data_IF_910032195862
#
_entry.id   IF_910032195862
#
_cell.length_a   1.000
_cell.length_b   1.000
_cell.length_c   1.000
_cell.angle_alpha   90.00
_cell.angle_beta   90.00
_cell.angle_gamma   90.00
#
_symmetry.space_group_name_H-M   'P 1'
#
loop_
_entity.id
_entity.type
_entity.pdbx_description
1 polymer ?
#
# COMPACT_ATOMS: atom_id res chain seq x y z
N UNK A 1 24.46 -28.31 -14.08
CA UNK A 1 22.79 -28.37 -13.34
C UNK A 1 22.03 -27.22 -12.98
N UNK A 2 21.34 -27.04 -14.43
CA UNK A 2 20.31 -26.17 -14.43
C UNK A 2 18.76 -26.35 -13.84
N UNK A 3 18.77 -25.84 -12.68
CA UNK A 3 17.32 -26.62 -11.92
C UNK A 3 16.62 -25.72 -12.78
N UNK A 4 15.37 -25.61 -13.59
CA UNK A 4 14.33 -25.28 -14.26
C UNK A 4 13.73 -24.37 -13.26
N UNK A 5 13.38 -23.63 -13.97
CA UNK A 5 12.93 -22.25 -14.18
C UNK A 5 11.38 -22.77 -14.39
N UNK A 6 11.17 -23.33 -14.89
CA UNK A 6 10.13 -24.22 -15.73
C UNK A 6 9.19 -24.53 -14.69
N UNK A 7 9.86 -25.28 -13.69
CA UNK A 7 8.79 -25.33 -12.13
C UNK A 7 8.31 -24.49 -11.62
N UNK A 8 8.13 -23.01 -11.35
CA UNK A 8 8.01 -22.01 -10.88
C UNK A 8 6.61 -21.18 -12.01
N UNK A 9 6.67 -21.62 -13.04
CA UNK A 9 5.73 -21.08 -14.09
C UNK A 9 4.34 -22.49 -13.86
N UNK A 10 4.51 -23.51 -13.90
CA UNK A 10 3.38 -24.37 -13.69
C UNK A 10 2.86 -24.39 -12.57
N UNK A 11 3.47 -24.00 -11.30
CA UNK A 11 2.87 -23.79 -9.88
C UNK A 11 1.83 -22.73 -10.02
N UNK A 12 2.16 -21.51 -10.27
CA UNK A 12 1.03 -20.21 -11.36
C UNK A 12 -0.10 -20.36 -12.06
N UNK A 13 0.08 -21.72 -12.56
CA UNK A 13 -1.28 -21.73 -13.97
C UNK A 13 -2.48 -22.85 -13.31
N UNK A 14 -1.51 -23.69 -12.02
CA UNK A 14 -2.80 -24.71 -11.08
C UNK A 14 -3.47 -23.61 -10.09
N UNK A 15 -4.28 -23.18 -10.70
CA UNK A 15 -5.20 -22.57 -9.56
C UNK A 15 -6.30 -21.50 -10.52
N UNK A 16 -5.56 -21.15 -11.32
CA UNK A 16 -6.72 -19.47 -12.22
C UNK A 16 -8.01 -20.02 -12.62
N UNK A 17 -8.18 -21.32 -12.86
CA UNK A 17 -9.68 -21.88 -13.07
C UNK A 17 -10.47 -21.68 -11.68
N UNK A 18 -10.30 -21.91 -10.38
CA UNK A 18 -10.52 -22.22 -9.22
C UNK A 18 -10.50 -20.44 -8.27
N UNK A 19 -9.80 -19.46 -9.14
CA UNK A 19 -10.18 -18.35 -8.48
C UNK A 19 -11.57 -17.90 -8.12
N UNK A 20 -11.74 -17.67 -6.96
CA UNK A 20 -12.99 -16.86 -6.06
C UNK A 20 -13.24 -15.40 -7.47
N UNK A 21 -14.01 -15.49 -8.44
CA UNK A 21 -14.16 -14.00 -8.92
C UNK A 21 -14.40 -12.87 -7.66
N UNK A 22 -13.82 -12.03 -7.44
CA UNK A 22 -14.24 -10.79 -6.51
C UNK A 22 -15.69 -10.55 -7.49
N UNK A 23 -16.22 -10.24 -6.07
CA UNK A 23 -17.96 -9.83 -6.55
C UNK A 23 -18.15 -8.75 -7.56
N UNK A 24 -17.21 -8.15 -7.30
CA UNK A 24 -17.29 -6.63 -8.06
C UNK A 24 -16.47 -6.56 -9.63
N UNK A 25 -15.55 -7.49 -9.64
CA UNK A 25 -14.83 -7.69 -10.93
C UNK A 25 -15.01 -8.89 -11.76
N UNK A 26 -16.32 -8.67 -12.89
CA UNK A 26 -17.19 -9.56 -13.23
C UNK A 26 -16.18 -10.11 -14.85
N UNK A 27 -15.09 -9.00 -15.30
CA UNK A 27 -14.24 -8.92 -15.87
C UNK A 27 -13.07 -9.46 -16.10
N UNK A 28 -12.73 -9.66 -14.82
CA UNK A 28 -11.30 -10.38 -14.56
C UNK A 28 -10.26 -9.63 -14.81
N UNK A 29 -10.01 -8.63 -14.46
CA UNK A 29 -8.89 -7.57 -14.76
C UNK A 29 -8.10 -7.40 -13.02
N UNK A 30 -7.17 -6.66 -13.49
CA UNK A 30 -6.03 -6.79 -12.27
C UNK A 30 -6.81 -6.07 -11.03
N UNK A 31 -6.48 -6.07 -9.65
CA UNK A 31 -6.78 -5.26 -8.92
C UNK A 31 -6.14 -5.69 -7.78
N UNK A 32 -5.23 -4.50 -7.31
CA UNK A 32 -4.14 -4.58 -6.05
C UNK A 32 -4.78 -5.22 -5.41
N UNK A 33 -5.83 -5.26 -4.45
CA UNK A 33 -6.65 -5.72 -3.46
C UNK A 33 -6.82 -7.46 -3.38
N UNK A 34 -6.88 -7.47 -4.37
CA UNK A 34 -7.16 -8.83 -4.96
C UNK A 34 -5.80 -10.11 -4.95
N UNK A 35 -4.52 -9.48 -5.55
CA UNK A 35 -3.08 -9.86 -5.25
C UNK A 35 -3.02 -9.83 -3.79
N UNK A 36 -3.04 -8.70 -3.37
CA UNK A 36 -2.60 -8.27 -1.84
C UNK A 36 -3.61 -9.69 -0.73
N UNK A 37 -5.16 -10.17 -1.15
CA UNK A 37 -5.79 -11.50 -0.61
C UNK A 37 -4.73 -12.59 -1.30
N UNK A 38 -4.64 -12.79 -2.15
CA UNK A 38 -4.12 -14.08 -2.61
C UNK A 38 -2.75 -14.18 -2.37
N UNK A 39 -2.06 -13.04 -2.08
CA UNK A 39 -0.47 -13.53 -1.37
C UNK A 39 -0.67 -13.72 0.22
N UNK A 40 -1.95 -13.36 1.23
CA UNK A 40 -1.98 -13.30 2.04
C UNK A 40 -1.21 -11.96 2.73
N UNK A 41 -1.20 -11.03 1.72
CA UNK A 41 -0.43 -9.60 2.18
C UNK A 41 -1.29 -8.52 2.99
N UNK A 42 -1.10 -7.88 3.60
CA UNK A 42 -1.73 -6.63 4.09
C UNK A 42 -2.04 -5.22 3.22
N UNK A 43 -3.32 -5.55 2.91
CA UNK A 43 -3.90 -4.17 1.54
C UNK A 43 -3.09 -3.05 1.56
N UNK A 44 -2.76 -2.50 3.05
CA UNK A 44 -2.30 -1.03 3.18
C UNK A 44 -1.14 -1.21 2.70
N UNK A 45 -0.35 -2.14 2.81
CA UNK A 45 0.95 -2.80 3.09
C UNK A 45 1.66 -2.61 1.34
N UNK A 46 0.71 -3.36 0.86
CA UNK A 46 0.57 -3.51 -0.89
C UNK A 46 0.99 -2.40 -1.48
N UNK A 47 -0.20 -1.55 -1.43
CA UNK A 47 -0.58 -0.11 -1.51
C UNK A 47 0.57 0.94 -1.49
N UNK A 48 1.31 0.32 -0.27
CA UNK A 48 2.29 1.43 0.24
C UNK A 48 3.51 0.95 -1.23
N UNK A 49 3.76 -0.18 -1.31
CA UNK A 49 4.94 -0.25 -2.30
C UNK A 49 4.97 0.23 -3.66
N UNK A 50 3.39 0.65 -3.79
CA UNK A 50 3.43 0.91 -5.41
C UNK A 50 3.48 2.78 -5.29
N UNK A 51 3.90 3.79 -4.21
CA UNK A 51 3.76 4.58 -4.24
C UNK A 51 5.15 5.30 -3.39
N UNK A 52 5.56 6.39 -3.84
CA UNK A 52 6.81 7.25 -3.11
C UNK A 52 6.40 6.68 -1.71
N UNK A 53 7.73 6.36 -0.96
CA UNK A 53 7.60 5.82 0.00
C UNK A 53 7.57 7.07 1.50
N UNK A 54 7.92 8.39 1.00
CA UNK A 54 7.79 9.48 1.70
C UNK A 54 6.20 9.96 2.12
N UNK A 55 4.99 9.47 1.15
CA UNK A 55 3.88 9.74 1.17
C UNK A 55 3.07 8.66 2.79
N UNK A 56 3.88 7.36 2.19
CA UNK A 56 3.13 6.54 3.93
C UNK A 56 3.81 6.40 4.62
N UNK A 57 5.28 6.77 4.68
CA UNK A 57 6.04 5.94 6.03
C UNK A 57 7.07 7.63 6.57
N UNK A 58 7.07 7.48 7.77
CA UNK A 58 7.75 8.92 7.98
C UNK A 58 9.01 8.79 7.51
N UNK A 59 9.33 9.40 6.43
CA UNK A 59 10.67 9.56 5.76
C UNK A 59 10.72 11.20 5.46
N UNK A 60 11.70 11.41 5.23
CA UNK A 60 12.13 12.56 4.58
C UNK A 60 11.80 12.79 2.85
N UNK A 61 11.09 13.21 2.74
CA UNK A 61 10.85 13.36 1.09
C UNK A 61 10.24 15.04 0.79
N UNK A 62 10.87 15.33 -0.79
CA UNK A 62 10.41 16.76 -1.24
C UNK A 62 8.84 16.16 -1.36
N UNK A 63 8.08 17.67 -1.14
CA UNK A 63 6.71 17.44 -1.29
C UNK A 63 6.27 19.15 -2.30
N UNK A 64 5.42 18.76 -2.98
CA UNK A 64 5.26 20.08 -3.73
C UNK A 64 3.85 21.11 -2.64
N UNK A 65 4.14 22.21 -2.86
CA UNK A 65 3.73 23.32 -2.07
C UNK A 65 2.14 23.37 -2.00
N UNK A 66 1.79 23.05 -3.40
CA UNK A 66 0.29 22.89 -3.62
C UNK A 66 -0.64 21.42 -2.77
N UNK A 67 0.35 20.82 -2.76
CA UNK A 67 -0.06 19.63 -1.69
C UNK A 67 -0.75 20.24 -0.33
N UNK A 68 0.05 20.93 0.36
CA UNK A 68 0.13 21.18 1.76
C UNK A 68 -1.30 21.73 2.67
N UNK A 69 -2.73 21.98 1.43
CA UNK A 69 -3.76 22.82 1.94
C UNK A 69 -3.78 24.15 2.24
N UNK A 70 -5.06 24.76 1.97
CA UNK A 70 -4.96 26.35 2.39
C UNK A 70 -5.75 26.65 2.91
N UNK A 71 -5.64 27.60 4.25
CA UNK A 71 -7.29 28.38 4.76
C UNK A 71 -7.94 28.94 4.15
N UNK A 72 -9.06 28.95 4.39
CA UNK A 72 -10.39 29.42 3.27
C UNK A 72 -10.24 30.81 3.66
N UNK A 73 -10.01 31.24 2.22
CA UNK A 73 -10.30 32.97 1.60
C UNK A 73 -11.95 33.66 1.90
N UNK A 74 -12.85 34.51 1.75
CA UNK A 74 -13.76 34.87 1.46
C UNK A 74 -14.00 34.61 0.11
N UNK A 75 -15.37 33.54 -0.33
CA UNK A 75 -15.61 33.13 -1.46
C UNK A 75 -15.11 31.58 -1.79
N UNK A 76 -14.19 31.14 -1.00
CA UNK A 76 -13.53 29.68 -0.99
C UNK A 76 -13.55 28.82 -0.16
N UNK A 77 -13.96 27.62 0.41
CA UNK A 77 -13.33 26.58 1.36
C UNK A 77 -12.24 26.39 1.77
N UNK A 78 -12.02 26.21 2.94
CA UNK A 78 -10.71 25.94 3.15
C UNK A 78 -10.39 24.35 2.41
N UNK A 79 -8.97 24.21 2.20
CA UNK A 79 -8.26 22.78 1.68
C UNK A 79 -7.51 22.71 2.18
N UNK A 80 -7.71 21.02 2.67
CA UNK A 80 -6.38 20.08 3.73
C UNK A 80 -6.11 19.44 2.90
N UNK A 81 -4.75 18.52 3.33
CA UNK A 81 -3.88 17.27 2.41
C UNK A 81 -5.36 16.31 2.91
N UNK A 82 -5.53 15.76 3.70
CA UNK A 82 -5.93 14.75 4.03
C UNK A 82 -7.63 15.04 3.24
N UNK A 83 -8.06 15.64 2.97
CA UNK A 83 -8.89 15.72 1.81
C UNK A 83 -8.98 15.32 0.66
N UNK A 84 -7.93 15.75 0.06
CA UNK A 84 -7.74 15.84 -1.42
C UNK A 84 -7.03 14.76 -1.90
N UNK A 85 -6.06 14.61 -0.93
CA UNK A 85 -5.08 13.19 -1.07
C UNK A 85 -5.20 12.39 -0.03
N UNK A 86 -6.12 11.72 0.17
CA UNK A 86 -6.73 10.36 0.82
C UNK A 86 -5.72 9.54 1.11
N UNK A 87 -5.11 8.89 0.02
CA UNK A 87 -4.59 7.74 -0.31
C UNK A 87 -2.94 8.07 -0.10
N UNK A 88 -2.49 9.78 0.11
CA UNK A 88 -1.08 10.25 0.61
C UNK A 88 -1.12 10.23 1.57
N UNK A 89 -2.48 9.87 3.08
CA UNK A 89 -2.03 9.84 4.37
C UNK A 89 -0.95 9.04 4.53
N UNK A 90 -0.23 9.98 5.61
CA UNK A 90 0.68 8.53 6.74
C UNK A 90 -0.22 7.09 7.28
N UNK A 91 0.45 6.27 7.28
CA UNK A 91 0.83 4.80 7.84
C UNK A 91 1.10 4.84 9.17
N UNK A 92 0.57 5.75 10.10
CA UNK A 92 2.02 5.28 11.64
C UNK A 92 1.59 3.98 11.99
N UNK A 93 0.57 2.89 12.19
CA UNK A 93 0.77 1.62 12.26
C UNK A 93 1.90 0.80 11.25
N UNK A 94 1.56 1.12 10.05
CA UNK A 94 2.66 0.65 9.25
C UNK A 94 4.24 0.50 9.46
N UNK A 95 3.99 2.61 9.56
CA UNK A 95 5.50 2.42 9.82
C UNK A 95 6.08 2.10 11.03
N UNK A 96 4.99 2.24 12.14
CA UNK A 96 6.03 1.25 13.37
C UNK A 96 6.14 0.18 13.22
N UNK A 97 5.90 -0.88 12.47
CA UNK A 97 5.73 -2.50 12.30
C UNK A 97 6.54 -2.76 11.28
N UNK A 98 7.41 -1.89 10.34
CA UNK A 98 8.23 -2.03 9.24
C UNK A 98 9.34 -1.02 9.85
N UNK A 99 9.23 0.01 10.45
CA UNK A 99 10.50 0.82 10.47
C UNK A 99 10.84 0.96 11.39
N UNK A 100 10.14 0.95 12.87
CA UNK A 100 10.29 0.96 14.25
C UNK A 100 10.52 -0.20 15.01
N UNK A 101 11.73 -0.15 15.74
CA UNK A 101 12.23 -1.05 17.13
C UNK A 101 11.25 -1.02 17.80
N UNK A 102 10.44 -2.44 18.19
CA UNK A 102 9.91 -2.32 19.06
C UNK A 102 10.21 -2.39 21.02
N UNK A 103 10.33 -1.39 21.43
CA UNK A 103 10.81 -1.58 22.81
C UNK A 103 10.96 -2.68 23.49
N UNK A 104 9.62 -3.54 23.39
CA UNK A 104 9.11 -4.39 24.18
C UNK A 104 10.30 -6.03 23.51
N UNK A 105 10.90 -5.87 22.29
CA UNK A 105 12.10 -6.99 21.60
C UNK A 105 13.51 -6.12 22.32
N UNK A 106 13.65 -5.24 22.76
CA UNK A 106 14.78 -4.54 22.95
C UNK A 106 15.00 -4.74 24.62
N UNK A 107 14.10 -4.52 25.01
CA UNK A 107 13.93 -3.91 26.54
C UNK A 107 14.73 -5.52 27.28
N UNK A 108 15.81 -5.25 28.59
CA UNK A 108 16.10 -6.52 28.68
C UNK A 108 16.48 -6.11 30.36
N UNK A 109 15.45 -5.28 31.06
CA UNK A 109 14.75 -5.53 31.97
C UNK A 109 13.74 -6.48 33.02
#
# INVERSE_FOLDING_TARGET
>A
MRRTVRFLFNSFERGWKDKTVFPADRRGRFNLDEAAAELQLDEEYVASLYKPLHYTYAMRGQRYPAEQGRTSRPGSLSSSRDRVFPLYKRNYKLNRELRELSYRRVTTE
#
